data_IF_636151082597
#
_entry.id   IF_636151082597
#
_cell.length_a   1.000
_cell.length_b   1.000
_cell.length_c   1.000
_cell.angle_alpha   90.00
_cell.angle_beta   90.00
_cell.angle_gamma   90.00
#
_symmetry.space_group_name_H-M   'P 1'
#
loop_
_entity.id
_entity.type
_entity.pdbx_description
1 polymer ?
#
# COMPACT_ATOMS: atom_id res chain seq x y z
N UNK A 1 24.45 21.30 -31.70
CA UNK A 1 24.02 20.47 -30.14
C UNK A 1 22.50 21.71 -30.16
N UNK A 2 21.58 20.06 -29.98
CA UNK A 2 20.21 21.10 -29.76
C UNK A 2 20.16 21.05 -27.99
N UNK A 3 19.26 21.69 -27.48
CA UNK A 3 18.96 21.96 -26.12
C UNK A 3 18.11 20.53 -25.56
N UNK A 4 18.70 19.96 -24.68
CA UNK A 4 18.08 19.29 -23.70
C UNK A 4 16.84 19.59 -23.14
N UNK A 5 15.66 19.07 -23.69
CA UNK A 5 13.89 18.87 -23.03
C UNK A 5 14.56 19.36 -21.58
N UNK A 6 14.37 19.76 -20.54
CA UNK A 6 13.95 20.32 -19.62
C UNK A 6 12.61 19.37 -18.83
N UNK A 7 12.61 18.57 -17.96
CA UNK A 7 11.71 17.83 -17.97
C UNK A 7 10.77 18.84 -17.17
N UNK A 8 9.73 18.50 -17.30
CA UNK A 8 8.81 19.35 -17.01
C UNK A 8 8.10 18.83 -15.88
N UNK A 9 8.20 19.89 -14.72
CA UNK A 9 7.50 19.69 -13.33
C UNK A 9 6.64 18.55 -13.25
N UNK A 10 5.67 17.71 -12.68
CA UNK A 10 5.17 16.75 -13.00
C UNK A 10 3.62 18.38 -12.21
N UNK A 11 2.57 18.02 -12.90
CA UNK A 11 1.50 19.02 -12.71
C UNK A 11 0.40 18.29 -11.34
N UNK A 12 0.52 19.00 -10.75
CA UNK A 12 -0.54 18.73 -9.46
C UNK A 12 -2.15 19.60 -9.20
N UNK A 13 -3.01 18.52 -8.88
CA UNK A 13 -4.34 19.12 -8.30
C UNK A 13 -4.38 18.70 -7.22
N UNK A 14 -4.12 19.60 -6.40
CA UNK A 14 -4.91 19.53 -4.94
C UNK A 14 -5.42 20.01 -4.36
N UNK A 15 -6.09 19.67 -3.01
CA UNK A 15 -7.08 20.37 -2.20
C UNK A 15 -7.40 19.33 -1.40
N UNK A 16 -8.97 19.90 -0.47
CA UNK A 16 -9.55 19.25 0.57
C UNK A 16 -10.41 18.23 0.35
N UNK A 17 -10.75 17.08 1.40
CA UNK A 17 -12.31 16.86 1.31
C UNK A 17 -13.18 17.36 1.51
N UNK A 18 -14.60 17.80 0.87
CA UNK A 18 -16.12 18.56 0.87
C UNK A 18 -15.40 19.86 0.28
N UNK A 19 -14.22 20.19 -0.78
CA UNK A 19 -14.25 21.54 -0.65
C UNK A 19 -13.88 21.61 -2.16
N UNK A 20 -13.68 22.85 -2.54
CA UNK A 20 -13.92 23.54 -4.01
C UNK A 20 -12.79 23.73 -4.40
N UNK A 21 -11.97 23.07 -5.29
CA UNK A 21 -10.99 23.21 -6.25
C UNK A 21 -10.76 23.69 -7.53
N UNK A 22 -10.14 25.56 -7.67
CA UNK A 22 -9.87 26.02 -8.75
C UNK A 22 -9.19 25.97 -9.80
N UNK A 23 -8.12 25.39 -10.68
CA UNK A 23 -7.02 25.47 -10.95
C UNK A 23 -7.03 25.85 -12.68
N UNK A 24 -6.57 27.08 -12.96
CA UNK A 24 -6.33 27.78 -14.66
C UNK A 24 -5.95 26.19 -15.96
N UNK A 25 -7.08 26.33 -16.31
CA UNK A 25 -6.96 25.32 -17.76
C UNK A 25 -5.38 25.26 -18.23
N UNK A 26 -5.04 26.22 -18.31
CA UNK A 26 -3.82 26.80 -18.99
C UNK A 26 -2.44 25.79 -18.64
N UNK A 27 -2.65 25.72 -17.64
CA UNK A 27 -1.50 24.51 -16.72
C UNK A 27 -1.63 23.02 -17.25
N UNK A 28 -2.87 22.94 -17.99
CA UNK A 28 -2.72 21.69 -18.75
C UNK A 28 -2.40 21.50 -20.39
N UNK A 29 -2.06 23.06 -21.11
CA UNK A 29 -1.63 23.68 -21.63
C UNK A 29 -0.11 23.02 -21.68
N UNK A 30 0.55 21.52 -22.54
CA UNK A 30 1.84 21.20 -22.60
C UNK A 30 2.07 22.32 -23.76
N UNK A 31 2.37 22.97 -23.85
CA UNK A 31 3.39 23.56 -25.33
C UNK A 31 3.07 25.34 -25.12
N UNK A 32 3.89 25.83 -26.27
CA UNK A 32 3.76 27.30 -26.26
C UNK A 32 2.49 28.12 -26.82
N UNK A 33 1.64 29.26 -25.98
CA UNK A 33 0.32 29.86 -26.69
C UNK A 33 -0.13 30.16 -27.51
N UNK A 34 -0.64 29.28 -28.64
CA UNK A 34 -0.88 29.99 -30.05
C UNK A 34 -1.73 31.15 -30.12
N UNK A 35 -2.27 32.15 -30.77
CA UNK A 35 -3.18 33.30 -30.67
C UNK A 35 -4.62 33.03 -30.38
N UNK A 36 -4.88 31.44 -30.45
CA UNK A 36 -6.28 31.30 -29.45
C UNK A 36 -6.22 30.30 -28.52
N UNK A 37 -5.39 30.68 -27.32
CA UNK A 37 -5.10 30.23 -25.95
C UNK A 37 -6.28 29.68 -25.56
N UNK A 38 -7.60 30.98 -25.13
CA UNK A 38 -8.55 30.39 -24.65
C UNK A 38 -8.89 29.26 -25.28
N UNK A 39 -9.59 29.51 -25.87
CA UNK A 39 -10.40 28.50 -27.18
C UNK A 39 -9.78 27.19 -26.79
N UNK A 40 -8.53 26.93 -27.09
CA UNK A 40 -7.37 25.56 -27.17
C UNK A 40 -7.45 24.80 -25.37
N UNK A 41 -7.60 26.17 -24.29
CA UNK A 41 -7.41 25.70 -23.12
C UNK A 41 -9.39 25.32 -22.24
N UNK A 42 -10.07 25.59 -23.40
CA UNK A 42 -11.60 25.39 -23.04
C UNK A 42 -11.91 24.08 -23.89
N UNK A 43 -11.19 23.74 -24.70
CA UNK A 43 -11.26 22.90 -25.13
C UNK A 43 -10.48 21.49 -24.55
N UNK A 44 -9.46 21.45 -24.32
CA UNK A 44 -8.36 20.82 -23.26
C UNK A 44 -9.34 20.36 -22.49
N UNK A 45 -9.90 21.40 -21.18
CA UNK A 45 -9.99 21.19 -20.03
C UNK A 45 -11.39 19.97 -20.24
N UNK A 46 -12.53 20.86 -21.06
CA UNK A 46 -13.39 19.50 -21.47
C UNK A 46 -13.22 18.28 -21.92
N UNK A 47 -11.90 17.97 -22.77
CA UNK A 47 -11.38 16.89 -22.96
C UNK A 47 -10.83 16.06 -21.87
N UNK A 48 -10.20 16.78 -20.61
CA UNK A 48 -9.48 16.29 -19.68
C UNK A 48 -10.10 15.96 -18.54
N UNK A 49 -11.27 16.41 -18.35
CA UNK A 49 -13.01 16.01 -17.97
C UNK A 49 -13.41 14.40 -18.49
N UNK A 50 -13.08 14.82 -19.32
CA UNK A 50 -13.98 13.58 -20.47
C UNK A 50 -13.50 12.34 -20.25
N UNK A 51 -11.98 11.96 -20.10
CA UNK A 51 -10.89 11.27 -20.20
C UNK A 51 -10.49 10.67 -18.87
N UNK A 52 -10.94 11.66 -17.89
CA UNK A 52 -11.04 11.20 -16.61
C UNK A 52 -12.47 10.94 -15.35
N UNK A 53 -13.27 10.94 -16.06
CA UNK A 53 -14.56 11.07 -15.93
C UNK A 53 -14.61 9.75 -14.59
N UNK A 54 -14.05 8.40 -15.06
CA UNK A 54 -14.58 7.76 -13.95
C UNK A 54 -13.82 8.00 -12.46
N UNK A 55 -12.60 8.39 -12.61
CA UNK A 55 -11.82 8.83 -11.65
C UNK A 55 -12.42 10.15 -10.75
N UNK A 56 -12.54 10.92 -11.37
CA UNK A 56 -13.22 12.23 -11.08
C UNK A 56 -14.77 12.02 -9.96
N UNK A 57 -15.46 11.26 -10.83
CA UNK A 57 -16.81 11.00 -10.08
C UNK A 57 -16.45 10.14 -8.67
N UNK A 58 -15.29 9.28 -8.76
CA UNK A 58 -14.70 8.79 -7.23
C UNK A 58 -14.28 9.71 -6.67
N UNK A 59 -13.97 11.02 -6.85
CA UNK A 59 -13.38 11.89 -5.76
C UNK A 59 -13.71 13.42 -6.04
N UNK A 60 -14.93 13.73 -6.71
CA UNK A 60 -15.62 14.40 -6.84
C UNK A 60 -17.65 14.86 -6.73
N UNK A 61 -18.06 15.59 -6.39
CA UNK A 61 -19.60 15.28 -6.43
C UNK A 61 -19.74 16.67 -7.54
N UNK A 62 -19.07 17.13 -7.89
CA UNK A 62 -18.81 17.78 -9.53
C UNK A 62 -18.00 18.44 -10.15
N UNK A 63 -17.64 18.36 -11.48
CA UNK A 63 -16.63 19.11 -12.03
C UNK A 63 -17.22 19.89 -13.24
N UNK A 64 -16.67 21.45 -13.07
CA UNK A 64 -17.13 22.36 -14.37
C UNK A 64 -15.81 22.72 -14.90
N UNK A 65 -16.14 23.36 -16.21
CA UNK A 65 -15.41 24.21 -17.12
C UNK A 65 -15.52 25.75 -16.58
N UNK A 66 -15.12 26.81 -16.32
CA UNK A 66 -15.59 27.95 -15.88
C UNK A 66 -15.06 28.99 -16.61
N UNK A 67 -15.52 30.06 -16.89
CA UNK A 67 -14.48 31.45 -17.71
C UNK A 67 -15.03 32.62 -16.88
N UNK A 68 -13.78 33.88 -16.37
CA UNK A 68 -14.23 34.57 -16.01
C UNK A 68 -14.24 36.05 -16.38
N UNK A 69 -14.26 35.84 -18.33
CA UNK A 69 -14.39 36.84 -19.11
C UNK A 69 -12.38 36.49 -19.69
N UNK A 70 -11.42 36.22 -18.63
CA UNK A 70 -9.98 36.51 -19.15
C UNK A 70 -9.43 34.77 -19.10
N UNK A 71 -10.00 34.13 -18.14
CA UNK A 71 -8.99 32.74 -18.13
C UNK A 71 -9.82 31.53 -18.05
N UNK A 72 -9.97 30.73 -18.63
CA UNK A 72 -10.96 29.21 -18.25
C UNK A 72 -10.27 28.88 -17.27
N UNK A 73 -10.80 28.26 -16.18
CA UNK A 73 -10.58 27.30 -15.10
C UNK A 73 -11.24 26.16 -15.36
N UNK A 74 -10.45 25.01 -14.31
CA UNK A 74 -11.37 24.24 -14.08
C UNK A 74 -11.77 23.96 -12.51
N UNK A 75 -13.05 23.52 -11.97
CA UNK A 75 -13.79 23.83 -10.68
C UNK A 75 -14.08 22.46 -10.40
N UNK A 76 -13.53 21.70 -9.27
CA UNK A 76 -13.77 20.62 -8.60
C UNK A 76 -14.47 20.58 -7.43
N UNK A 77 -15.33 20.16 -7.42
CA UNK A 77 -16.09 19.91 -5.83
C UNK A 77 -15.29 18.37 -5.31
N UNK A 78 -15.04 18.18 -4.43
CA UNK A 78 -14.52 16.95 -3.98
C UNK A 78 -15.31 16.90 -3.06
N UNK A 79 -15.20 15.24 -2.83
CA UNK A 79 -16.70 14.75 -2.24
C UNK A 79 -15.64 14.26 -0.73
N UNK A 80 -16.17 13.28 -0.35
CA UNK A 80 -15.51 12.86 1.18
C UNK A 80 -14.52 11.80 0.94
N UNK A 81 -14.18 11.33 -0.05
CA UNK A 81 -12.89 10.64 -0.62
C UNK A 81 -11.62 11.38 -0.30
N UNK A 82 -10.72 10.87 0.60
CA UNK A 82 -9.19 11.60 1.05
C UNK A 82 -8.41 10.20 -0.17
N UNK A 83 -6.90 10.76 -1.06
CA UNK A 83 -6.57 9.91 -1.60
C UNK A 83 -5.89 10.83 -2.68
N UNK A 84 -5.19 9.85 -3.24
CA UNK A 84 -4.05 10.19 -4.74
C UNK A 84 -3.65 9.40 -5.75
N UNK A 85 -4.56 10.42 -6.97
CA UNK A 85 -4.50 9.61 -7.89
C UNK A 85 -4.16 9.92 -9.09
N UNK A 86 -3.58 8.97 -10.17
CA UNK A 86 -3.26 10.01 -11.67
C UNK A 86 -4.03 10.08 -12.31
N UNK A 87 -4.11 11.05 -13.00
CA UNK A 87 -5.39 11.77 -14.17
C UNK A 87 -4.58 11.54 -15.12
N UNK A 88 -4.70 10.95 -16.64
CA UNK A 88 -4.87 11.59 -18.29
C UNK A 88 -4.49 12.77 -18.26
N UNK A 89 -3.20 13.20 -18.79
CA UNK A 89 -3.15 14.31 -19.61
C UNK A 89 -3.61 14.70 -20.74
N UNK A 90 -4.60 15.53 -21.14
CA UNK A 90 -5.54 15.82 -22.43
C UNK A 90 -4.27 16.09 -23.90
N UNK A 91 -3.12 16.57 -23.74
CA UNK A 91 -2.01 16.52 -24.66
C UNK A 91 -1.46 15.15 -25.08
N UNK A 92 -0.92 14.20 -23.94
CA UNK A 92 -0.31 13.26 -24.47
C UNK A 92 -1.05 12.18 -23.77
N UNK A 93 -2.42 11.53 -23.61
CA UNK A 93 -3.07 10.66 -22.56
C UNK A 93 -2.52 9.53 -22.07
N UNK A 94 -1.63 10.55 -21.19
CA UNK A 94 -0.57 9.36 -20.16
C UNK A 94 -1.02 9.89 -18.95
N UNK A 95 -0.59 9.24 -17.90
CA UNK A 95 -0.88 9.29 -16.21
C UNK A 95 0.03 10.32 -16.07
N UNK A 96 0.16 11.70 -16.34
CA UNK A 96 1.06 12.32 -16.16
C UNK A 96 0.98 13.35 -15.26
N UNK A 97 -0.35 13.54 -14.68
CA UNK A 97 -0.77 14.54 -13.62
C UNK A 97 -1.23 14.06 -12.75
N UNK A 98 -0.75 14.42 -11.15
CA UNK A 98 -1.26 14.27 -10.15
C UNK A 98 -2.44 14.87 -9.47
N UNK A 99 -3.41 13.97 -9.22
CA UNK A 99 -4.99 14.32 -8.25
C UNK A 99 -4.63 14.22 -6.79
N UNK A 100 -4.41 15.02 -5.79
CA UNK A 100 -4.20 14.44 -4.58
C UNK A 100 -5.80 15.52 -3.25
N UNK A 101 -6.41 14.64 -3.10
CA UNK A 101 -7.81 15.27 -2.34
C UNK A 101 -6.73 14.62 -0.45
N UNK A 102 -6.57 15.63 0.24
CA UNK A 102 -5.83 15.66 1.29
C UNK A 102 -7.26 15.80 2.71
N UNK A 103 -6.81 15.43 3.57
CA UNK A 103 -8.27 15.48 4.33
C UNK A 103 -8.22 16.60 5.15
N UNK A 104 -9.25 17.27 5.74
CA UNK A 104 -9.26 19.10 5.82
C UNK A 104 -9.32 18.95 7.64
N UNK A 105 -9.10 17.77 7.96
CA UNK A 105 -8.23 17.53 9.66
C UNK A 105 -6.59 16.58 9.30
N UNK A 106 -6.11 17.64 9.64
CA UNK A 106 -4.50 17.48 9.06
C UNK A 106 -4.65 15.33 9.76
N UNK A 107 -3.09 15.51 8.55
CA UNK A 107 -2.54 13.82 8.79
C UNK A 107 -2.19 13.44 10.14
N UNK A 108 -1.85 14.15 11.24
CA UNK A 108 -1.74 13.87 12.72
C UNK A 108 -2.40 13.25 13.27
N UNK A 109 -3.21 14.01 12.92
CA UNK A 109 -4.89 13.55 14.00
C UNK A 109 -5.53 12.38 13.16
N UNK A 110 -5.78 12.27 11.99
CA UNK A 110 -6.67 11.01 11.38
C UNK A 110 -5.34 10.18 11.39
N UNK A 111 -3.83 10.41 11.75
CA UNK A 111 -2.91 9.21 11.91
C UNK A 111 -3.31 8.62 13.47
N UNK A 112 -3.83 9.94 14.98
CA UNK A 112 -3.98 9.45 15.80
C UNK A 112 -5.48 8.58 16.10
N UNK A 113 -6.40 8.56 15.12
CA UNK A 113 -7.84 8.24 15.56
C UNK A 113 -7.50 6.41 14.58
N UNK A 114 -7.06 6.65 13.74
CA UNK A 114 -6.91 5.28 12.87
C UNK A 114 -5.83 4.56 13.93
N UNK A 115 -5.08 4.36 14.81
CA UNK A 115 -4.29 4.03 15.49
C UNK A 115 -5.28 3.74 17.10
N UNK A 116 -6.02 4.54 17.34
CA UNK A 116 -7.12 3.88 18.63
C UNK A 116 -8.27 3.29 17.97
N UNK A 117 -8.39 3.08 17.11
CA UNK A 117 -9.53 2.32 16.00
C UNK A 117 -8.59 1.51 15.86
N UNK A 118 -7.14 0.93 15.83
CA UNK A 118 -6.77 -0.42 16.03
C UNK A 118 -6.80 -0.71 14.63
N UNK A 119 -6.59 -0.07 13.98
CA UNK A 119 -6.21 0.17 12.28
C UNK A 119 -7.48 -0.72 11.52
N UNK A 120 -8.89 -0.82 11.79
CA UNK A 120 -10.12 -1.37 11.41
C UNK A 120 -9.85 -0.70 9.99
N UNK A 121 -10.12 0.75 9.64
CA UNK A 121 -9.88 1.39 8.64
C UNK A 121 -9.02 1.73 8.00
N UNK A 122 -8.34 1.36 6.59
CA UNK A 122 -6.92 1.65 6.30
C UNK A 122 -7.42 1.96 5.13
N UNK A 123 -6.30 3.15 4.51
CA UNK A 123 -6.20 3.26 2.45
C UNK A 123 -6.21 2.31 2.11
N UNK A 124 -7.49 1.95 1.14
CA UNK A 124 -7.71 1.41 -0.03
C UNK A 124 -6.42 1.40 -0.88
N UNK A 125 -5.78 1.08 -1.44
CA UNK A 125 -4.43 0.83 -2.87
C UNK A 125 -5.52 0.42 -3.98
N UNK A 126 -5.06 1.47 -4.84
CA UNK A 126 -6.17 1.67 -6.23
C UNK A 126 -5.20 0.98 -7.65
N UNK A 127 -6.30 0.04 -8.21
CA UNK A 127 -4.85 -0.51 -9.17
C UNK A 127 -5.03 0.24 -10.72
N UNK A 128 -4.29 1.23 -10.89
CA UNK A 128 -4.07 2.23 -11.25
C UNK A 128 -2.52 2.27 -11.29
N UNK A 129 -2.44 3.25 -12.40
CA UNK A 129 -0.36 3.36 -12.49
C UNK A 129 0.04 4.16 -11.78
N UNK A 130 1.39 4.04 -11.48
CA UNK A 130 2.27 4.69 -10.54
C UNK A 130 2.03 6.19 -10.33
N UNK A 131 1.87 6.78 -9.44
CA UNK A 131 1.48 8.40 -9.47
C UNK A 131 2.91 9.28 -9.62
N UNK A 132 3.06 9.86 -10.71
CA UNK A 132 4.15 11.08 -10.26
C UNK A 132 4.25 11.77 -9.87
N UNK A 133 5.80 11.83 -8.61
CA UNK A 133 6.11 13.18 -7.70
C UNK A 133 5.74 13.13 -6.20
N UNK A 134 4.67 12.35 -6.27
CA UNK A 134 3.44 11.94 -4.81
C UNK A 134 4.20 12.29 -3.44
N UNK A 135 5.40 11.76 -3.67
CA UNK A 135 6.17 11.34 -2.32
C UNK A 135 6.44 12.58 -1.24
N UNK A 136 6.35 13.88 -1.80
CA UNK A 136 6.49 15.36 -1.57
C UNK A 136 5.73 15.93 -0.68
N UNK A 137 4.30 14.91 -0.44
CA UNK A 137 2.58 15.36 -0.75
C UNK A 137 1.99 14.89 0.18
N UNK A 138 2.64 13.11 -0.08
CA UNK A 138 1.42 12.51 1.17
C UNK A 138 2.76 12.22 2.13
N UNK A 139 2.04 11.77 3.42
CA UNK A 139 3.06 11.58 4.73
C UNK A 139 3.48 9.63 4.42
N UNK A 140 5.08 9.81 4.12
CA UNK A 140 5.13 8.46 3.88
C UNK A 140 4.50 7.00 5.03
N UNK A 141 4.09 7.66 5.69
CA UNK A 141 3.61 6.68 7.06
C UNK A 141 2.32 6.39 6.46
N UNK A 142 1.38 7.07 5.68
CA UNK A 142 0.07 6.59 4.72
C UNK A 142 0.38 4.84 3.98
N UNK A 143 1.65 5.27 3.55
CA UNK A 143 1.23 3.95 2.49
C UNK A 143 2.25 2.89 3.74
N UNK A 144 2.92 2.75 4.41
CA UNK A 144 3.26 2.09 5.49
C UNK A 144 1.95 1.32 6.02
N UNK A 145 1.03 1.88 6.41
CA UNK A 145 -0.10 1.72 7.01
C UNK A 145 -0.74 0.43 6.23
N UNK A 146 -0.81 0.75 4.72
CA UNK A 146 -1.43 -0.22 3.93
C UNK A 146 -0.45 -1.58 3.72
N UNK A 147 0.58 -1.75 4.12
CA UNK A 147 1.56 -2.51 3.86
C UNK A 147 1.51 -2.96 5.25
N UNK A 148 1.42 -2.61 6.44
CA UNK A 148 1.85 -3.27 7.76
C UNK A 148 0.32 -4.18 7.57
N UNK A 149 -0.71 -3.11 7.42
CA UNK A 149 -2.16 -3.83 7.49
C UNK A 149 -2.15 -5.38 7.24
N UNK A 150 -1.56 -5.02 5.57
CA UNK A 150 -2.00 -6.34 4.46
C UNK A 150 -1.02 -7.69 5.15
N UNK A 151 0.45 -7.05 6.04
CA UNK A 151 0.90 -8.19 6.39
C UNK A 151 0.25 -8.60 7.53
N UNK A 152 -0.31 -7.93 8.19
CA UNK A 152 -0.78 -8.37 9.38
C UNK A 152 -1.82 -9.00 9.07
N UNK A 153 -2.81 -9.07 8.25
CA UNK A 153 -3.53 -10.28 7.45
C UNK A 153 -3.16 -11.08 7.05
N UNK A 154 -2.45 -10.99 6.23
CA UNK A 154 -1.33 -12.38 5.91
C UNK A 154 -1.10 -13.02 6.98
N UNK A 155 -0.09 -12.78 7.73
CA UNK A 155 0.15 -13.36 9.07
C UNK A 155 -0.97 -14.00 9.62
N UNK A 156 -1.64 -13.45 9.97
CA UNK A 156 -2.97 -13.90 10.52
C UNK A 156 -3.58 -14.96 9.91
N UNK A 157 -3.51 -15.01 8.29
CA UNK A 157 -4.28 -16.08 7.66
C UNK A 157 -2.87 -17.10 7.30
N UNK A 158 -1.70 -17.50 7.36
CA UNK A 158 -0.53 -17.95 7.12
C UNK A 158 -0.86 -19.71 7.03
N UNK A 159 -0.95 -19.85 5.75
CA UNK A 159 -1.78 -21.47 6.00
C UNK A 159 -0.18 -22.38 5.94
N UNK A 160 -0.35 -23.47 6.89
CA UNK A 160 0.52 -24.42 7.22
C UNK A 160 0.51 -24.97 6.09
N UNK A 161 1.71 -25.98 5.51
CA UNK A 161 1.74 -26.65 4.39
C UNK A 161 2.99 -27.97 4.67
N UNK A 162 2.74 -29.33 3.97
CA UNK A 162 3.59 -29.78 3.98
C UNK A 162 4.99 -30.07 3.70
N UNK A 163 5.45 -29.71 4.04
CA UNK A 163 6.78 -29.61 3.38
C UNK A 163 8.00 -31.23 3.32
N UNK A 164 8.36 -31.99 2.42
CA UNK A 164 9.37 -32.72 2.25
C UNK A 164 11.05 -32.52 2.93
N UNK A 165 10.51 -32.76 4.31
CA UNK A 165 11.65 -32.23 5.11
C UNK A 165 12.82 -33.62 5.70
N UNK A 166 14.25 -33.31 5.58
CA UNK A 166 15.19 -34.37 5.44
C UNK A 166 15.85 -34.02 7.04
N UNK A 167 15.55 -34.57 7.70
CA UNK A 167 16.05 -34.44 9.06
C UNK A 167 16.74 -35.67 9.66
N UNK A 168 18.25 -36.03 10.47
CA UNK A 168 18.51 -36.50 10.91
C UNK A 168 17.94 -37.38 12.78
N UNK A 169 17.19 -38.20 12.77
CA UNK A 169 16.85 -38.24 14.01
C UNK A 169 16.68 -39.64 14.26
N UNK A 170 16.59 -39.86 16.25
CA UNK A 170 16.81 -40.77 17.04
C UNK A 170 15.57 -41.83 16.94
N UNK A 171 15.21 -41.76 16.00
CA UNK A 171 13.81 -42.63 15.44
C UNK A 171 13.21 -42.44 14.35
N UNK A 172 13.24 -43.53 13.45
CA UNK A 172 12.52 -43.44 12.07
C UNK A 172 11.43 -42.57 11.78
N UNK A 173 11.39 -41.67 11.57
CA UNK A 173 10.08 -41.02 10.61
C UNK A 173 9.97 -40.78 8.63
N UNK A 174 9.03 -41.47 8.73
CA UNK A 174 8.48 -41.56 7.11
C UNK A 174 9.25 -42.24 6.10
N UNK A 175 9.88 -42.21 5.23
CA UNK A 175 11.16 -42.58 4.76
C UNK A 175 12.33 -42.50 5.02
N UNK A 176 13.32 -43.45 5.45
CA UNK A 176 14.58 -43.80 5.58
C UNK A 176 15.17 -44.03 4.82
N UNK A 177 16.67 -43.05 4.68
CA UNK A 177 17.54 -43.15 3.84
C UNK A 177 18.62 -44.40 4.10
N UNK A 178 18.07 -45.56 4.02
CA UNK A 178 18.96 -46.45 4.49
C UNK A 178 20.44 -46.83 3.60
N UNK A 179 20.37 -46.26 2.22
CA UNK A 179 21.60 -46.32 2.36
C UNK A 179 22.79 -45.68 2.75
N UNK A 180 22.40 -44.14 2.72
CA UNK A 180 22.70 -43.65 4.20
C UNK A 180 23.45 -43.88 5.14
N UNK A 181 22.23 -44.22 5.70
CA UNK A 181 22.57 -44.84 7.29
C UNK A 181 23.43 -46.16 7.25
N UNK A 182 23.32 -47.19 6.58
CA UNK A 182 24.02 -48.52 6.28
C UNK A 182 25.48 -47.66 5.96
N UNK A 183 25.42 -46.58 5.23
CA UNK A 183 26.93 -46.41 4.38
C UNK A 183 27.78 -45.59 5.33
N UNK A 184 27.20 -44.73 6.04
CA UNK A 184 27.71 -43.39 6.48
C UNK A 184 27.49 -43.73 8.12
N UNK A 185 26.85 -43.97 8.58
CA UNK A 185 26.22 -43.74 9.74
C UNK A 185 26.43 -45.15 11.41
N UNK A 186 25.84 -46.40 10.33
CA UNK A 186 26.14 -47.54 11.13
C UNK A 186 27.41 -47.67 11.08
N UNK A 187 28.52 -47.39 10.48
CA UNK A 187 29.82 -47.85 10.66
C UNK A 187 30.76 -46.52 11.70
N UNK A 188 30.21 -45.70 11.77
CA UNK A 188 30.86 -44.29 12.55
C UNK A 188 30.00 -44.71 14.26
N UNK A 189 29.56 -46.02 13.93
CA UNK A 189 28.88 -45.96 16.06
C UNK A 189 27.49 -45.28 15.91
N UNK A 190 26.71 -44.39 14.92
CA UNK A 190 25.79 -43.06 15.21
C UNK A 190 24.64 -43.92 14.53
N UNK A 191 24.58 -45.09 15.89
CA UNK A 191 23.06 -45.97 16.06
C UNK A 191 21.60 -45.42 15.89
N UNK A 192 21.95 -43.78 16.67
CA UNK A 192 20.78 -43.08 16.97
C UNK A 192 20.89 -41.91 16.29
N UNK A 193 21.19 -41.67 14.78
CA UNK A 193 21.20 -40.95 13.88
C UNK A 193 20.28 -41.39 12.59
N UNK A 194 19.60 -41.55 12.45
CA UNK A 194 18.64 -42.09 11.86
C UNK A 194 18.13 -41.16 10.59
N UNK A 195 18.68 -40.73 9.07
CA UNK A 195 18.64 -39.54 8.07
C UNK A 195 17.21 -40.22 7.54
N UNK A 196 16.29 -39.37 7.91
CA UNK A 196 14.53 -39.73 7.87
C UNK A 196 14.10 -38.52 6.64
N UNK A 197 13.29 -38.66 5.72
CA UNK A 197 12.43 -37.98 5.20
C UNK A 197 10.89 -38.04 5.19
N UNK A 198 10.50 -37.28 5.48
CA UNK A 198 8.83 -36.95 5.93
C UNK A 198 8.25 -35.91 5.53
N UNK A 199 6.79 -36.05 5.43
CA UNK A 199 6.00 -34.55 5.16
C UNK A 199 5.80 -34.25 6.22
N UNK A 200 6.15 -33.27 7.04
CA UNK A 200 5.90 -32.12 8.25
C UNK A 200 4.99 -30.90 8.09
N UNK A 201 4.31 -30.36 8.76
CA UNK A 201 3.12 -29.61 8.98
C UNK A 201 3.83 -28.03 8.82
N UNK A 202 4.41 -27.21 8.55
CA UNK A 202 5.38 -26.31 8.51
C UNK A 202 4.58 -24.93 8.12
N UNK A 203 5.00 -24.02 8.38
CA UNK A 203 4.63 -22.69 8.50
C UNK A 203 5.82 -22.62 6.71
N UNK A 204 5.40 -21.91 5.73
CA UNK A 204 5.52 -21.74 4.80
C UNK A 204 7.04 -20.89 5.08
N UNK A 205 8.74 -21.39 4.85
CA UNK A 205 9.41 -20.28 5.15
C UNK A 205 10.00 -19.25 4.66
N UNK A 206 9.97 -19.48 3.05
CA UNK A 206 9.99 -18.68 2.14
C UNK A 206 9.49 -17.51 2.15
N UNK A 207 7.94 -17.55 2.51
CA UNK A 207 7.35 -16.82 2.80
C UNK A 207 7.62 -15.79 4.04
N UNK A 208 7.49 -17.04 5.10
CA UNK A 208 7.95 -15.73 6.71
C UNK A 208 9.04 -15.25 6.26
N UNK A 209 10.07 -15.40 5.42
CA UNK A 209 11.58 -14.92 5.41
C UNK A 209 11.49 -13.36 4.54
N UNK A 210 10.01 -13.24 3.45
CA UNK A 210 9.78 -12.71 2.99
C UNK A 210 9.46 -11.51 3.56
N UNK A 211 7.94 -11.91 4.52
CA UNK A 211 7.41 -11.04 6.10
C UNK A 211 8.58 -10.29 7.04
N UNK A 212 9.30 -10.71 6.86
CA UNK A 212 10.19 -10.39 8.04
C UNK A 212 11.14 -9.44 7.21
N UNK A 213 11.76 -9.54 5.72
CA UNK A 213 12.48 -8.74 5.12
C UNK A 213 11.77 -7.40 4.64
N UNK A 214 10.36 -7.57 3.89
CA UNK A 214 9.44 -6.64 4.45
C UNK A 214 8.90 -5.74 5.56
N UNK A 215 8.80 -6.43 6.95
CA UNK A 215 8.81 -5.55 8.28
C UNK A 215 9.79 -5.15 8.12
N UNK A 216 10.64 -5.63 8.20
CA UNK A 216 12.07 -4.59 8.74
C UNK A 216 12.14 -3.56 7.71
N UNK A 217 12.00 -3.33 6.15
CA UNK A 217 12.42 -2.40 5.45
C UNK A 217 11.04 -1.03 5.64
N UNK A 218 9.99 -1.46 5.97
CA UNK A 218 8.96 -0.84 6.69
C UNK A 218 8.95 0.11 7.91
N UNK A 219 10.20 -0.58 8.79
CA UNK A 219 10.48 -0.22 10.10
C UNK A 219 11.37 0.84 9.76
N UNK A 220 12.65 0.38 9.22
CA UNK A 220 13.07 1.53 8.90
C UNK A 220 13.11 2.87 8.17
N UNK A 221 12.06 2.48 7.16
CA UNK A 221 10.99 3.80 6.74
C UNK A 221 10.41 4.72 8.25
N UNK A 222 10.09 4.16 8.90
CA UNK A 222 9.49 4.59 9.35
C UNK A 222 10.33 5.20 10.90
N UNK A 223 11.38 4.62 11.20
CA UNK A 223 12.19 5.53 11.96
C UNK A 223 12.56 6.24 11.64
N UNK A 224 13.24 6.31 9.95
CA UNK A 224 13.09 7.93 9.23
C UNK A 224 12.19 8.81 9.87
N UNK A 225 11.39 8.53 10.25
CA UNK A 225 10.19 9.21 10.21
C UNK A 225 9.95 9.65 11.66
N UNK A 226 10.31 9.00 12.39
CA UNK A 226 9.63 9.84 14.02
C UNK A 226 9.16 10.86 14.61
N UNK A 227 9.64 11.95 13.75
CA UNK A 227 9.08 13.54 13.93
C UNK A 227 7.94 13.92 13.17
N UNK A 228 7.68 12.89 12.39
CA UNK A 228 5.97 12.77 12.22
C UNK A 228 4.97 12.47 12.95
N UNK A 229 4.76 12.70 14.26
CA UNK A 229 3.75 12.21 15.46
C UNK A 229 3.79 10.68 15.75
N UNK A 230 2.72 10.73 17.08
CA UNK A 230 2.64 9.53 17.63
C UNK A 230 2.05 8.69 16.72
N UNK A 231 1.38 8.79 15.82
CA UNK A 231 1.16 7.93 14.95
C UNK A 231 2.05 6.81 14.52
N UNK A 232 3.71 7.72 14.16
CA UNK A 232 4.65 6.59 13.71
C UNK A 232 5.23 5.71 14.31
N UNK A 233 4.79 6.31 16.18
CA UNK A 233 5.79 5.71 17.38
C UNK A 233 4.53 4.29 17.32
N UNK A 234 3.23 4.38 17.02
CA UNK A 234 2.22 3.11 17.24
C UNK A 234 2.51 2.42 16.19
N UNK A 235 2.53 2.63 14.53
CA UNK A 235 3.01 1.85 13.63
C UNK A 235 4.36 0.65 13.83
N UNK A 236 6.02 1.71 14.26
CA UNK A 236 6.79 1.02 14.86
C UNK A 236 6.72 0.25 15.61
N UNK A 237 5.88 0.38 16.48
CA UNK A 237 5.35 -0.95 17.80
C UNK A 237 4.67 -1.94 17.05
N UNK A 238 3.91 -1.59 16.47
CA UNK A 238 2.90 -2.61 15.29
C UNK A 238 3.66 -3.71 14.84
N UNK A 239 4.72 -3.07 14.32
CA UNK A 239 5.76 -3.53 13.23
C UNK A 239 6.49 -4.71 14.32
N UNK A 240 7.20 -3.92 14.98
CA UNK A 240 7.78 -4.95 16.09
C UNK A 240 6.84 -6.10 16.45
N UNK A 241 5.75 -6.07 17.05
CA UNK A 241 4.84 -6.49 17.36
C UNK A 241 4.68 -8.22 16.43
N UNK A 242 4.77 -7.78 14.92
CA UNK A 242 4.30 -8.33 13.66
C UNK A 242 6.33 -9.09 13.82
N UNK A 243 7.00 -8.51 13.97
CA UNK A 243 8.61 -9.12 13.41
C UNK A 243 8.73 -10.32 14.89
N UNK A 244 8.16 -10.08 15.92
CA UNK A 244 8.34 -11.13 16.86
C UNK A 244 7.52 -12.14 16.16
N UNK A 245 6.70 -12.16 15.73
CA UNK A 245 6.01 -13.47 14.72
C UNK A 245 6.52 -14.19 13.88
N UNK A 246 7.92 -13.73 13.67
CA UNK A 246 8.46 -14.08 12.13
C UNK A 246 9.87 -14.31 12.52
N UNK A 247 10.65 -14.10 13.89
CA UNK A 247 11.64 -13.74 14.77
C UNK A 247 12.15 -15.19 14.16
N UNK A 248 12.27 -16.11 13.96
CA UNK A 248 12.37 -17.47 13.68
C UNK A 248 12.82 -17.97 12.27
N UNK A 249 12.74 -17.16 11.46
CA UNK A 249 13.75 -17.12 9.97
C UNK A 249 14.21 -15.71 10.28
N UNK A 250 15.50 -15.57 9.35
CA UNK A 250 15.66 -14.81 9.41
C UNK A 250 15.55 -14.34 7.39
N UNK A 251 15.63 -12.66 7.83
CA UNK A 251 14.74 -11.77 6.55
C UNK A 251 15.34 -12.14 5.45
N UNK A 252 14.66 -12.65 4.51
CA UNK A 252 15.10 -12.48 3.21
C UNK A 252 14.57 -12.36 2.11
N UNK A 253 14.94 -11.09 0.97
CA UNK A 253 14.14 -10.82 -0.04
C UNK A 253 14.05 -12.04 -1.34
N UNK A 254 12.44 -12.02 -1.38
CA UNK A 254 12.38 -12.87 -2.53
C UNK A 254 12.66 -12.20 -4.05
N UNK A 255 12.62 -13.56 -4.51
CA UNK A 255 12.92 -13.00 -6.08
C UNK A 255 12.06 -13.00 -6.80
N UNK A 256 11.65 -11.95 -7.74
CA UNK A 256 10.56 -11.57 -8.25
C UNK A 256 9.96 -12.86 -9.22
N UNK A 257 10.29 -13.91 -10.00
CA UNK A 257 9.71 -14.92 -10.32
C UNK A 257 9.37 -16.16 -8.94
N UNK A 258 9.55 -15.79 -7.78
CA UNK A 258 9.15 -17.07 -6.74
C UNK A 258 7.96 -15.97 -6.14
N UNK A 259 8.19 -14.61 -6.25
CA UNK A 259 6.84 -13.56 -6.19
C UNK A 259 6.25 -13.79 -7.23
N UNK A 260 5.62 -14.05 -8.36
CA UNK A 260 5.22 -14.22 -9.48
C UNK A 260 4.36 -15.86 -9.35
N UNK A 261 5.33 -16.53 -8.91
CA UNK A 261 5.05 -18.15 -8.68
C UNK A 261 3.48 -18.16 -7.27
N UNK A 262 4.34 -17.35 -6.52
CA UNK A 262 3.16 -17.42 -5.36
C UNK A 262 1.91 -16.62 -5.74
N UNK A 263 1.83 -15.76 -7.05
CA UNK A 263 0.52 -15.00 -7.02
C UNK A 263 -0.11 -15.91 -7.78
N UNK A 264 0.66 -16.95 -9.03
CA UNK A 264 -0.08 -17.80 -9.67
C UNK A 264 -0.49 -18.75 -9.27
N UNK A 265 -0.77 -19.08 -8.05
CA UNK A 265 -1.27 -20.56 -7.01
C UNK A 265 -2.74 -20.09 -6.98
N UNK A 266 -3.19 -21.67 -7.43
CA UNK A 266 -4.25 -21.87 -7.62
C UNK A 266 -5.76 -21.64 -6.32
N UNK A 267 -5.08 -21.52 -5.03
CA UNK A 267 -6.12 -21.90 -4.31
C UNK A 267 -5.64 -20.77 -2.94
N UNK A 268 -5.80 -19.59 -3.27
CA UNK A 268 -5.51 -18.53 -2.42
C UNK A 268 -6.31 -17.58 -2.24
N UNK A 269 -6.56 -17.47 -0.75
CA UNK A 269 -7.94 -16.31 -0.14
C UNK A 269 -7.28 -14.70 -1.25
N UNK A 270 -8.08 -13.55 -1.18
CA UNK A 270 -7.90 -12.33 -1.09
C UNK A 270 -6.62 -11.93 -0.63
N UNK A 271 -6.66 -12.25 1.08
CA UNK A 271 -5.98 -11.63 2.06
C UNK A 271 -4.78 -12.18 1.73
N UNK A 272 -4.48 -13.27 0.99
CA UNK A 272 -3.17 -13.61 0.69
C UNK A 272 -2.86 -13.20 -0.10
N UNK A 273 -3.50 -12.64 -1.83
CA UNK A 273 -3.28 -12.12 -2.81
C UNK A 273 -2.27 -10.34 -2.60
N UNK A 274 -3.61 -9.82 -1.61
CA UNK A 274 -2.91 -8.88 -0.94
C UNK A 274 -1.50 -8.35 0.15
N UNK A 275 -1.51 -9.55 0.65
CA UNK A 275 -0.19 -9.59 1.37
C UNK A 275 0.73 -9.59 0.79
N UNK A 276 0.81 -10.63 -0.63
CA UNK A 276 1.76 -11.04 -1.84
C UNK A 276 1.97 -9.37 -2.70
N UNK A 277 1.11 -8.85 -2.92
CA UNK A 277 1.07 -7.37 -3.59
C UNK A 277 2.07 -6.38 -2.90
N UNK A 278 2.07 -6.68 -1.25
CA UNK A 278 2.29 -5.42 -0.16
C UNK A 278 3.71 -6.03 0.14
N UNK A 279 4.49 -7.45 -0.23
CA UNK A 279 5.62 -7.60 -0.39
C UNK A 279 6.24 -7.49 -1.86
N UNK A 280 5.77 -7.28 -2.82
CA UNK A 280 6.02 -6.95 -4.15
C UNK A 280 6.12 -5.01 -4.31
N UNK A 281 5.11 -4.27 -3.69
CA UNK A 281 5.68 -3.08 -3.40
C UNK A 281 7.07 -2.69 -2.66
N UNK A 282 7.55 -3.54 -1.27
CA UNK A 282 8.42 -3.50 -0.31
C UNK A 282 8.91 -3.24 -1.17
N UNK A 283 9.86 -4.94 -2.22
CA UNK A 283 10.92 -5.10 -2.82
C UNK A 283 11.39 -3.85 -3.98
N UNK A 284 10.14 -3.90 -4.95
CA UNK A 284 10.44 -3.12 -5.92
C UNK A 284 10.56 -0.98 -5.13
N UNK A 285 10.34 -1.01 -4.15
CA UNK A 285 10.42 0.36 -3.48
C UNK A 285 9.43 1.43 -4.05
N UNK A 286 8.58 0.63 -4.45
CA UNK A 286 6.91 1.71 -4.88
C UNK A 286 5.99 2.69 -3.91
N UNK A 287 6.59 3.69 -4.01
CA UNK A 287 6.20 4.28 -2.90
C UNK A 287 6.45 4.30 -1.83
N UNK A 288 7.44 3.65 -1.21
CA UNK A 288 8.01 3.20 0.10
C UNK A 288 9.70 3.54 0.55
N UNK A 289 9.89 5.06 0.65
CA UNK A 289 11.10 5.71 0.88
C UNK A 289 12.33 5.46 0.42
N UNK A 290 12.39 5.19 -0.66
CA UNK A 290 13.26 4.85 -1.64
C UNK A 290 14.23 6.25 -2.41
N UNK A 291 15.42 6.18 -2.37
CA UNK A 291 15.52 7.94 -3.29
C UNK A 291 15.62 7.49 -5.12
N UNK A 292 15.13 6.73 -5.12
CA UNK A 292 15.28 5.26 -6.66
C UNK A 292 14.53 5.97 -7.68
N UNK A 293 13.06 5.99 -6.76
CA UNK A 293 11.50 5.96 -7.94
C UNK A 293 10.38 6.92 -7.69
N UNK A 294 10.58 8.40 -7.98
CA UNK A 294 9.56 9.36 -7.51
C UNK A 294 7.90 9.07 -8.09
N UNK A 295 7.89 8.27 -7.33
CA UNK A 295 6.10 7.51 -7.75
C UNK A 295 5.38 6.74 -6.91
N UNK A 296 5.10 7.22 -6.34
CA UNK A 296 3.62 6.60 -5.22
C UNK A 296 2.63 5.58 -5.57
N UNK A 297 2.01 4.85 -4.81
CA UNK A 297 1.07 3.88 -5.31
C UNK A 297 -0.09 4.71 -5.22
N UNK A 298 -1.21 4.68 -6.01
CA UNK A 298 -2.45 5.17 -5.78
C UNK A 298 -3.13 4.60 -4.50
N UNK A 299 -4.04 5.73 -4.41
CA UNK A 299 -4.89 5.22 -2.89
C UNK A 299 -6.32 5.71 -2.85
N UNK A 300 -7.16 5.37 -2.19
CA UNK A 300 -8.55 5.89 -1.49
C UNK A 300 -9.16 5.89 0.21
N UNK A 301 -9.41 6.39 0.81
CA UNK A 301 -9.64 6.40 1.91
C UNK A 301 -11.32 6.99 2.05
N UNK A 302 -12.23 6.23 2.06
CA UNK A 302 -13.42 6.79 2.83
C UNK A 302 -13.90 7.55 4.02
N UNK A 303 -13.71 9.25 4.66
CA UNK A 303 -13.89 9.76 5.38
C UNK A 303 -15.39 9.45 6.18
N UNK A 304 -16.30 8.68 5.35
CA UNK A 304 -17.49 8.07 6.32
C UNK A 304 -17.32 7.31 6.52
N UNK A 305 -16.68 5.94 6.41
CA UNK A 305 -16.27 4.40 6.56
C UNK A 305 -15.63 4.98 7.70
N UNK A 306 -14.48 5.32 7.83
CA UNK A 306 -13.61 6.30 8.88
C UNK A 306 -14.57 6.50 9.98
N UNK A 307 -14.82 7.82 9.52
CA UNK A 307 -15.71 8.35 11.05
C UNK A 307 -16.56 7.68 11.83
N UNK A 308 -17.63 6.83 11.05
CA UNK A 308 -18.50 5.70 11.47
C UNK A 308 -17.22 4.74 12.67
N UNK A 309 -16.39 3.95 11.49
CA UNK A 309 -15.55 3.39 12.45
C UNK A 309 -15.25 3.77 13.88
N UNK A 310 -15.00 5.44 13.90
CA UNK A 310 -14.28 6.06 15.17
C UNK A 310 -15.36 6.16 15.95
N UNK A 311 -16.49 6.69 15.60
CA UNK A 311 -17.80 6.49 16.41
C UNK A 311 -18.22 5.09 17.16
N UNK A 312 -17.96 3.84 16.25
CA UNK A 312 -18.45 2.62 17.02
C UNK A 312 -17.12 2.76 18.25
N UNK A 313 -15.69 2.85 18.45
CA UNK A 313 -14.59 2.84 19.17
C UNK A 313 -14.87 3.47 19.97
N UNK A 314 -15.52 4.75 19.99
CA UNK A 314 -16.02 5.63 21.10
C UNK A 314 -16.51 4.83 21.97
N UNK A 315 -18.53 4.59 20.97
CA UNK A 315 -19.47 4.09 21.55
C UNK A 315 -19.37 2.56 22.18
N UNK A 316 -18.49 1.91 21.61
CA UNK A 316 -17.95 0.72 22.24
C UNK A 316 -17.28 0.62 23.83
N UNK A 317 -16.09 1.78 23.84
CA UNK A 317 -15.76 1.89 24.99
C UNK A 317 -16.12 2.65 26.23
N UNK A 318 -17.40 3.18 25.31
CA UNK A 318 -18.67 4.11 26.68
C UNK A 318 -19.41 2.73 26.97
N UNK A 319 -19.89 1.85 26.33
CA UNK A 319 -20.48 0.88 26.72
C UNK A 319 -19.96 -0.28 27.45
N UNK A 320 -18.97 -0.61 27.20
CA UNK A 320 -17.83 -1.49 28.13
C UNK A 320 -17.76 -0.37 29.86
N UNK A 321 -17.42 0.77 29.87
CA UNK A 321 -17.71 1.85 31.11
C UNK A 321 -18.81 2.06 31.49
N UNK A 322 -20.09 1.35 30.86
CA UNK A 322 -21.36 1.00 31.86
C UNK A 322 -21.91 0.02 31.94
N UNK A 323 -20.47 -1.19 31.29
CA UNK A 323 -21.32 -1.78 31.49
C UNK A 323 -22.35 -3.26 30.63
N UNK A 324 -22.35 -2.17 29.53
CA UNK A 324 -23.30 -2.44 28.40
C UNK A 324 -22.10 -2.99 26.67
N UNK A 325 -23.33 -3.57 26.00
CA UNK A 325 -23.00 -4.16 24.80
C UNK A 325 -23.18 -3.70 23.51
N UNK A 326 -22.31 -2.64 22.52
CA UNK A 326 -22.41 -2.29 21.34
C UNK A 326 -23.11 -3.23 20.47
N UNK A 327 -24.26 -2.75 19.92
CA UNK A 327 -24.71 -3.78 18.63
C UNK A 327 -24.50 -2.92 17.59
N UNK A 328 -23.68 -3.14 16.56
CA UNK A 328 -23.52 -2.70 15.07
C UNK A 328 -24.94 -3.11 13.83
N UNK A 329 -24.99 -2.20 13.03
CA UNK A 329 -25.84 -2.34 12.03
C UNK A 329 -25.47 -2.68 10.82
N UNK A 330 -24.35 -3.66 10.72
CA UNK A 330 -22.90 -3.79 9.60
C UNK A 330 -23.23 -5.24 8.67
#
# INVERSE_FOLDING_TARGET
MAPRLTATAPLFVEGEDSSTIRVPAARLIQGDGGRNAESQAARLAQQFLRQNEGLLRTFCTGTTVDYDGSDVYLTFTTNVHVGAVPLLSPTTGRPEIGFVVRPRFEWPGIGAMLAEMGWRVVPQPLKLPLLPGSERRIPPWVLATIVISRIQALLAQLERRFELVQETLPAPRGTVDWARYAGSNLPRARVLEIPSRFPDLRDDRELRAAIHFTLRKQLASLEGQRAAGPVVAQLIALCQLLLEKVRDVHPRQPAGITVQNWLRAPLRTDVFRQGLQAIEWTVDDRGLAGLADLRGLPWLLSMDEFFEAWVETVAARLAQTMGGTLAVGR
#
